data_IF_600571000634
#
_entry.id   IF_600571000634
#
_cell.length_a   1.000
_cell.length_b   1.000
_cell.length_c   1.000
_cell.angle_alpha   90.00
_cell.angle_beta   90.00
_cell.angle_gamma   90.00
#
_symmetry.space_group_name_H-M   'P 1'
#
loop_
_entity.id
_entity.type
_entity.pdbx_description
1 polymer ?
#
# COMPACT_ATOMS: atom_id res chain seq x y z
N UNK A 1 -15.26 19.78 11.47
CA UNK A 1 -13.57 19.35 11.26
C UNK A 1 -13.44 18.17 11.94
N UNK A 2 -13.16 17.76 13.09
CA UNK A 2 -12.66 16.93 13.74
C UNK A 2 -13.19 15.43 13.22
N UNK A 3 -14.36 15.31 12.21
CA UNK A 3 -14.48 14.28 11.87
C UNK A 3 -13.84 13.69 10.41
N UNK A 4 -13.08 14.93 9.72
CA UNK A 4 -12.25 14.59 8.56
C UNK A 4 -11.07 13.57 9.23
N UNK A 5 -10.33 14.75 10.36
CA UNK A 5 -9.30 13.75 11.21
C UNK A 5 -9.79 12.63 11.58
N UNK A 6 -10.62 11.98 11.95
CA UNK A 6 -10.94 11.01 12.46
C UNK A 6 -10.74 9.41 11.47
N UNK A 7 -11.42 10.01 9.96
CA UNK A 7 -11.29 8.99 8.74
C UNK A 7 -10.22 8.96 8.06
N UNK A 8 -9.26 10.22 7.96
CA UNK A 8 -8.32 10.59 7.73
C UNK A 8 -6.83 9.86 8.11
N UNK A 9 -6.71 9.76 9.38
CA UNK A 9 -5.55 8.89 9.90
C UNK A 9 -5.47 7.49 9.50
N UNK A 10 -6.59 6.99 9.98
CA UNK A 10 -6.59 5.04 9.58
C UNK A 10 -6.43 4.91 8.01
N UNK A 11 -6.81 5.61 7.39
CA UNK A 11 -6.54 5.49 5.58
C UNK A 11 -5.11 6.00 5.49
N UNK A 12 -5.16 6.95 6.16
CA UNK A 12 -3.18 7.57 5.72
C UNK A 12 -2.22 6.17 6.50
N UNK A 13 -2.55 5.52 7.35
CA UNK A 13 -2.20 4.59 8.20
C UNK A 13 -2.32 3.48 7.26
N UNK A 14 -2.92 2.82 6.62
CA UNK A 14 -3.51 1.86 5.79
C UNK A 14 -2.39 1.86 4.50
N UNK A 15 -2.49 2.99 4.03
CA UNK A 15 -2.39 3.17 2.46
C UNK A 15 -0.97 3.57 2.56
N UNK A 16 -0.25 3.93 3.54
CA UNK A 16 0.90 3.95 3.88
C UNK A 16 1.87 2.65 4.33
N UNK A 17 1.28 1.92 5.05
CA UNK A 17 1.71 1.09 5.11
C UNK A 17 1.71 -0.16 4.14
N UNK A 18 0.73 -0.23 3.00
CA UNK A 18 0.46 -0.70 2.19
C UNK A 18 1.48 -0.06 0.71
N UNK A 19 1.82 0.79 1.03
CA UNK A 19 3.02 1.02 0.05
C UNK A 19 4.39 0.77 0.23
N UNK A 20 4.48 1.20 1.60
CA UNK A 20 5.84 0.84 1.90
C UNK A 20 5.80 -0.44 1.71
N UNK A 21 5.08 -1.78 2.06
CA UNK A 21 5.41 -3.09 1.91
C UNK A 21 5.25 -3.20 0.43
N UNK A 22 4.56 -2.88 -0.30
CA UNK A 22 5.09 -2.92 -1.84
C UNK A 22 6.66 -2.57 -2.49
N UNK A 23 6.47 -1.62 -1.92
CA UNK A 23 8.29 -1.11 -2.24
C UNK A 23 9.48 -2.06 -1.92
N UNK A 24 8.91 -2.63 -0.95
CA UNK A 24 10.16 -3.50 -0.26
C UNK A 24 10.48 -4.79 -1.82
N UNK A 25 9.21 -5.24 -1.64
CA UNK A 25 9.37 -6.02 -3.29
C UNK A 25 9.65 -6.05 -4.23
N UNK A 26 8.67 -4.28 -4.47
CA UNK A 26 9.15 -4.06 -6.22
C UNK A 26 10.86 -3.56 -6.20
N UNK A 27 11.28 -3.07 -5.10
CA UNK A 27 12.58 -2.78 -5.07
C UNK A 27 13.88 -4.00 -5.12
N UNK A 28 12.99 -5.41 -4.76
CA UNK A 28 13.79 -6.51 -4.95
C UNK A 28 13.60 -7.05 -5.70
N UNK A 29 12.89 -6.36 -7.37
CA UNK A 29 12.89 -7.09 -8.42
C UNK A 29 11.23 -8.09 -8.55
N UNK A 30 10.27 -8.02 -7.74
CA UNK A 30 9.25 -8.76 -7.67
C UNK A 30 8.28 -8.00 -7.67
N UNK A 31 7.12 -8.18 -8.65
CA UNK A 31 5.79 -7.51 -8.88
C UNK A 31 4.66 -7.82 -7.64
N UNK A 32 4.37 -7.25 -6.41
CA UNK A 32 3.20 -7.32 -5.59
C UNK A 32 1.69 -7.04 -6.05
N UNK A 33 1.28 -7.62 -6.82
CA UNK A 33 -0.20 -7.55 -6.62
C UNK A 33 -1.06 -8.27 -5.70
N UNK A 34 -0.36 -9.60 -5.21
CA UNK A 34 -1.20 -9.83 -4.18
C UNK A 34 -1.50 -9.03 -2.50
N UNK A 35 -1.17 -7.88 -3.09
CA UNK A 35 -0.90 -7.09 -1.38
C UNK A 35 -2.17 -6.67 -0.81
N UNK A 36 -3.36 -6.67 -1.52
CA UNK A 36 -5.19 -7.27 -1.33
C UNK A 36 -5.18 -8.08 -0.68
N UNK A 37 -5.11 -9.19 -1.34
CA UNK A 37 -5.09 -10.73 -0.41
C UNK A 37 -4.28 -11.11 1.09
N UNK A 38 -2.62 -10.25 1.09
CA UNK A 38 -1.40 -10.17 2.01
C UNK A 38 -2.68 -9.64 3.23
N UNK A 39 -2.96 -8.59 3.07
CA UNK A 39 -3.78 -7.51 3.86
C UNK A 39 -4.89 -8.12 4.94
N UNK A 40 -5.54 -8.30 3.66
CA UNK A 40 -7.18 -9.72 4.35
C UNK A 40 -6.55 -10.71 5.13
N UNK A 41 -5.20 -11.45 4.85
CA UNK A 41 -4.36 -13.07 5.67
C UNK A 41 -4.04 -11.83 7.02
N UNK A 42 -3.80 -10.98 7.40
CA UNK A 42 -3.28 -10.65 8.37
C UNK A 42 -4.91 -10.14 9.29
N UNK A 43 -5.62 -8.97 8.32
CA UNK A 43 -6.78 -8.98 8.85
C UNK A 43 -7.72 -9.98 9.90
N UNK A 44 -7.32 -11.47 8.81
CA UNK A 44 -8.43 -12.35 8.92
C UNK A 44 -7.67 -13.06 10.77
N UNK A 45 -6.40 -12.75 10.47
CA UNK A 45 -5.66 -13.57 12.06
C UNK A 45 -5.75 -12.43 12.83
N UNK A 46 -6.06 -11.32 13.01
CA UNK A 46 -6.10 -10.45 13.88
C UNK A 46 -7.79 -10.44 14.27
N UNK A 47 -8.27 -10.60 13.40
CA UNK A 47 -9.83 -10.59 13.69
C UNK A 47 -9.91 -12.51 14.49
N UNK A 48 -9.15 -13.40 14.06
CA UNK A 48 -9.76 -14.91 14.78
C UNK A 48 -9.13 -14.88 15.80
N UNK A 49 -7.78 -13.98 16.24
CA UNK A 49 -7.85 -14.13 17.62
C UNK A 49 -8.14 -13.29 18.69
N UNK A 50 -8.51 -11.76 18.09
CA UNK A 50 -9.16 -10.46 18.70
C UNK A 50 -10.76 -11.40 19.60
N UNK A 51 -11.30 -12.62 18.47
CA UNK A 51 -12.79 -13.17 19.05
C UNK A 51 -12.29 -14.08 19.76
N UNK A 52 -11.10 -14.54 19.71
CA UNK A 52 -10.88 -15.90 20.54
C UNK A 52 -10.35 -15.38 22.54
N UNK A 53 -10.21 -13.81 22.75
CA UNK A 53 -9.51 -13.43 23.36
C UNK A 53 -10.31 -12.93 24.01
N UNK A 54 -10.93 -12.04 23.07
CA UNK A 54 -12.23 -11.21 23.53
C UNK A 54 -13.26 -10.90 22.77
N UNK A 55 -14.34 -12.05 22.89
CA UNK A 55 -15.89 -12.43 22.66
C UNK A 55 -16.43 -11.33 22.96
N UNK A 56 -17.60 -10.94 22.23
CA UNK A 56 -18.39 -9.83 22.71
C UNK A 56 -19.36 -10.32 23.85
N UNK A 57 -19.64 -11.88 23.43
CA UNK A 57 -20.37 -12.37 24.24
C UNK A 57 -20.38 -12.36 25.77
N UNK A 58 -19.25 -12.57 26.19
CA UNK A 58 -18.39 -12.70 27.28
C UNK A 58 -18.13 -11.32 27.93
N UNK A 59 -17.41 -10.70 26.99
CA UNK A 59 -17.17 -9.26 27.66
C UNK A 59 -18.02 -7.88 27.02
N UNK A 60 -19.33 -7.66 27.80
CA UNK A 60 -19.79 -6.05 27.24
C UNK A 60 -18.66 -4.54 27.02
N UNK A 61 -17.80 -4.79 28.10
CA UNK A 61 -17.09 -4.01 28.01
C UNK A 61 -15.70 -3.99 27.40
N UNK A 62 -14.87 -3.30 26.85
CA UNK A 62 -14.09 -3.18 25.39
C UNK A 62 -12.68 -3.80 26.51
N UNK A 63 -12.22 -4.51 26.00
CA UNK A 63 -10.74 -5.16 26.88
C UNK A 63 -9.66 -4.72 26.68
N UNK A 64 -8.91 -4.29 27.80
CA UNK A 64 -7.58 -3.31 27.14
C UNK A 64 -6.85 -2.58 26.09
N UNK A 65 -7.08 -1.77 25.14
CA UNK A 65 -5.76 -1.26 24.33
C UNK A 65 -5.03 -2.07 24.10
N UNK A 66 -4.27 -2.48 24.93
CA UNK A 66 -2.91 -2.98 25.01
C UNK A 66 -2.42 -4.24 23.98
N UNK A 67 -4.16 -4.94 23.81
CA UNK A 67 -4.24 -6.43 23.35
C UNK A 67 -4.16 -5.64 21.81
N UNK A 68 -4.04 -4.65 21.77
CA UNK A 68 -3.94 -4.60 20.21
C UNK A 68 -2.24 -4.70 20.00
N UNK A 69 -1.44 -4.47 20.82
CA UNK A 69 -0.17 -5.09 20.24
C UNK A 69 0.52 -6.04 19.72
N UNK A 70 -0.19 -7.19 20.39
CA UNK A 70 -0.63 -8.44 20.28
C UNK A 70 -0.98 -8.78 19.00
N UNK A 71 -2.32 -8.42 18.87
CA UNK A 71 -2.82 -8.99 17.91
C UNK A 71 -2.23 -8.42 16.83
N UNK A 72 -1.46 -7.25 16.19
CA UNK A 72 -0.75 -6.42 15.24
C UNK A 72 0.56 -7.46 15.30
N UNK A 73 0.91 -8.15 15.83
CA UNK A 73 1.91 -8.89 15.93
C UNK A 73 1.28 -10.05 15.08
N UNK A 74 0.46 -10.59 15.42
CA UNK A 74 -0.37 -12.04 14.91
C UNK A 74 -1.07 -11.61 13.47
N UNK A 75 -1.46 -10.59 13.36
CA UNK A 75 -1.62 -9.89 11.94
C UNK A 75 -0.37 -10.13 10.93
N UNK A 76 0.62 -9.72 11.59
CA UNK A 76 2.49 -9.72 10.86
C UNK A 76 2.44 -11.03 10.33
N UNK A 77 2.22 -11.76 11.16
CA UNK A 77 2.40 -13.35 11.32
C UNK A 77 1.19 -13.88 9.88
N UNK A 78 0.16 -13.71 9.85
CA UNK A 78 -0.86 -14.24 9.19
C UNK A 78 -0.53 -13.41 7.44
N UNK A 79 -0.22 -12.28 7.71
CA UNK A 79 0.88 -11.69 6.10
C UNK A 79 1.49 -11.93 5.84
N UNK A 80 2.62 -12.50 6.75
CA UNK A 80 3.65 -13.08 6.03
C UNK A 80 3.56 -14.70 5.62
N UNK A 81 2.52 -15.25 6.25
CA UNK A 81 2.20 -16.81 5.96
C UNK A 81 1.76 -16.56 4.63
N UNK A 82 0.33 -15.88 3.84
CA UNK A 82 -0.14 -15.18 2.47
C UNK A 82 0.75 -15.25 1.51
N UNK A 83 1.93 -13.94 2.30
CA UNK A 83 3.01 -13.79 1.26
C UNK A 83 3.95 -14.30 0.87
N UNK A 84 3.91 -15.81 1.25
CA UNK A 84 4.93 -16.78 1.40
C UNK A 84 4.77 -17.55 0.10
N UNK A 85 2.92 -18.09 0.08
CA UNK A 85 2.65 -18.28 -0.76
C UNK A 85 2.68 -17.96 -2.14
N UNK A 86 3.26 -16.44 -2.50
CA UNK A 86 2.91 -15.20 -3.31
C UNK A 86 4.91 -15.62 -3.48
N UNK A 87 5.83 -15.41 -2.38
CA UNK A 87 7.02 -15.65 -2.77
C UNK A 87 7.82 -17.25 -2.89
N UNK A 88 7.03 -18.26 -2.75
CA UNK A 88 7.30 -20.14 -3.32
C UNK A 88 6.83 -19.94 -4.73
N UNK A 89 5.64 -19.17 -5.45
CA UNK A 89 5.59 -19.16 -6.43
C UNK A 89 6.34 -18.56 -7.68
N UNK A 90 6.45 -16.74 -7.31
CA UNK A 90 7.57 -16.22 -8.04
C UNK A 90 8.65 -16.73 -7.61
N UNK A 91 9.61 -17.35 -6.95
CA UNK A 91 10.90 -17.15 -6.75
C UNK A 91 11.40 -18.44 -6.91
N UNK A 92 10.44 -19.84 -6.28
CA UNK A 92 10.98 -21.23 -6.01
C UNK A 92 10.47 -21.77 -7.66
N UNK A 93 9.12 -21.91 -7.93
CA UNK A 93 8.61 -22.08 -9.53
C UNK A 93 8.84 -21.58 -10.50
N UNK A 94 9.16 -19.95 -10.07
CA UNK A 94 9.75 -19.61 -11.02
C UNK A 94 8.57 -19.00 -11.88
N UNK A 95 7.13 -19.03 -11.29
CA UNK A 95 6.38 -18.92 -12.04
C UNK A 95 5.72 -17.47 -12.08
N UNK A 96 4.63 -16.99 -13.16
CA UNK A 96 4.21 -15.68 -13.59
C UNK A 96 3.75 -14.70 -12.20
N UNK A 97 4.33 -13.89 -11.57
CA UNK A 97 4.39 -13.27 -10.54
C UNK A 97 2.89 -12.47 -10.30
N UNK A 98 2.16 -12.38 -11.51
CA UNK A 98 1.01 -11.20 -12.00
C UNK A 98 0.03 -12.23 -11.47
N UNK A 99 -0.10 -13.23 -12.28
CA UNK A 99 -0.85 -14.33 -12.39
C UNK A 99 -0.89 -14.67 -10.73
N UNK A 100 -0.25 -15.28 -9.86
CA UNK A 100 0.33 -15.60 -8.83
C UNK A 100 -0.72 -14.84 -7.52
N UNK A 101 -0.61 -13.29 -8.22
CA UNK A 101 -0.75 -12.39 -7.17
C UNK A 101 -2.41 -12.15 -7.11
N UNK A 102 -3.02 -12.32 -8.77
CA UNK A 102 -4.18 -11.85 -8.56
C UNK A 102 -5.01 -13.26 -8.10
N UNK A 103 -4.87 -14.25 -8.27
CA UNK A 103 -4.93 -15.54 -7.60
C UNK A 103 -5.06 -15.58 -6.23
N UNK A 104 -4.00 -15.28 -5.33
CA UNK A 104 -3.84 -14.53 -3.70
C UNK A 104 -5.07 -13.66 -3.23
N UNK A 105 -5.32 -12.55 -4.01
CA UNK A 105 -6.55 -11.75 -4.00
C UNK A 105 -7.98 -12.18 -4.01
N UNK A 106 -7.71 -13.43 -4.87
CA UNK A 106 -9.29 -13.92 -4.71
C UNK A 106 -9.19 -15.13 -3.22
N UNK A 107 -8.13 -16.30 -3.27
CA UNK A 107 -8.21 -16.89 -2.67
C UNK A 107 -8.38 -16.37 -1.07
N UNK A 108 -7.20 -15.25 -0.54
CA UNK A 108 -7.59 -14.69 0.96
C UNK A 108 -8.68 -14.58 1.48
N UNK A 109 -9.52 -13.80 0.68
CA UNK A 109 -11.44 -13.33 0.95
C UNK A 109 -11.78 -14.81 1.05
N UNK A 110 -11.88 -15.97 0.18
CA UNK A 110 -12.48 -17.02 0.06
C UNK A 110 -12.07 -17.71 1.11
N UNK A 111 -11.04 -17.86 1.66
CA UNK A 111 -10.36 -18.46 2.84
C UNK A 111 -11.14 -17.92 4.27
N UNK A 112 -11.16 -16.39 3.97
CA UNK A 112 -11.82 -15.80 5.37
C UNK A 112 -13.14 -16.03 5.14
N UNK A 113 -13.85 -16.23 4.58
CA UNK A 113 -14.88 -16.41 4.18
C UNK A 113 -15.60 -17.94 4.69
N UNK A 114 -14.58 -18.77 4.50
CA UNK A 114 -14.80 -20.32 5.47
C UNK A 114 -14.65 -20.34 6.09
N UNK A 115 -13.34 -19.79 7.00
CA UNK A 115 -13.25 -19.52 8.23
C UNK A 115 -14.87 -18.99 9.36
N UNK A 116 -14.82 -17.84 8.57
CA UNK A 116 -16.29 -17.03 9.14
C UNK A 116 -17.47 -18.18 9.35
N UNK A 117 -17.82 -18.83 7.94
CA UNK A 117 -18.73 -19.95 7.88
C UNK A 117 -18.51 -21.00 9.08
N UNK A 118 -17.21 -21.50 9.48
CA UNK A 118 -16.88 -23.18 10.20
C UNK A 118 -17.21 -22.49 11.83
N UNK A 119 -16.49 -21.07 12.14
CA UNK A 119 -15.93 -20.80 13.43
C UNK A 119 -16.82 -19.80 14.04
N UNK A 120 -17.93 -18.46 12.98
CA UNK A 120 -18.67 -17.68 13.58
C UNK A 120 -19.87 -17.87 13.99
N UNK A 121 -20.34 -17.16 14.52
CA UNK A 121 -21.20 -16.91 15.06
C UNK A 121 -22.74 -15.99 13.86
N UNK A 122 -23.86 -16.81 13.17
CA UNK A 122 -24.41 -16.44 12.08
C UNK A 122 -23.27 -15.30 10.64
N UNK A 123 -21.89 -16.57 10.40
CA UNK A 123 -21.33 -15.87 9.65
C UNK A 123 -20.43 -14.74 10.06
N UNK A 124 -20.02 -14.47 11.18
CA UNK A 124 -19.80 -13.12 12.17
C UNK A 124 -18.84 -13.65 13.27
N UNK A 125 -17.98 -13.21 13.58
CA UNK A 125 -17.03 -13.19 14.28
C UNK A 125 -16.81 -11.81 15.36
N UNK A 126 -17.32 -11.63 16.44
CA UNK A 126 -17.89 -10.36 17.02
C UNK A 126 -17.14 -9.97 18.66
N UNK A 127 -15.80 -9.21 18.10
CA UNK A 127 -14.88 -8.86 19.49
C UNK A 127 -15.28 -7.65 19.81
N UNK A 128 -14.72 -7.52 21.35
CA UNK A 128 -14.84 -6.05 21.80
C UNK A 128 -13.19 -5.75 22.53
N UNK A 129 -12.60 -5.33 21.89
CA UNK A 129 -11.22 -5.20 21.64
C UNK A 129 -11.08 -3.43 21.39
N UNK A 130 -10.96 -2.84 23.04
CA UNK A 130 -10.40 -1.30 22.89
C UNK A 130 -9.02 -0.84 21.86
N UNK A 131 -9.46 0.15 21.58
CA UNK A 131 -8.42 0.96 20.56
C UNK A 131 -7.19 1.60 21.99
N UNK A 132 -6.56 1.29 21.38
CA UNK A 132 -5.18 2.17 22.28
C UNK A 132 -5.00 3.04 21.51
N UNK A 133 -5.79 4.56 22.15
CA UNK A 133 -5.32 5.83 22.37
C UNK A 133 -4.41 5.82 23.47
N UNK A 134 -3.54 7.32 22.96
CA UNK A 134 -2.30 7.52 24.08
C UNK A 134 -2.64 8.87 24.70
N UNK A 135 -3.66 8.79 25.42
CA UNK A 135 -4.41 10.08 26.49
C UNK A 135 -5.89 9.90 26.76
N UNK A 136 -6.21 10.39 28.02
CA UNK A 136 -7.22 10.56 28.68
C UNK A 136 -7.58 11.70 28.03
N UNK A 137 -8.37 12.40 27.88
CA UNK A 137 -8.96 13.72 27.27
C UNK A 137 -10.85 13.67 27.14
N UNK A 138 -11.42 14.01 28.10
CA UNK A 138 -12.62 14.63 27.94
C UNK A 138 -13.09 14.93 26.79
N UNK A 139 -12.44 15.69 26.02
CA UNK A 139 -13.12 16.46 24.84
C UNK A 139 -11.96 15.70 23.38
N UNK A 140 -12.44 14.50 23.27
CA UNK A 140 -12.41 13.19 22.68
C UNK A 140 -11.21 13.47 20.88
N UNK A 141 -10.78 14.77 20.67
CA UNK A 141 -10.42 15.01 19.33
C UNK A 141 -9.27 15.05 19.08
N UNK A 142 -8.40 14.99 19.92
CA UNK A 142 -6.94 15.00 19.66
C UNK A 142 -5.92 13.81 19.98
N UNK A 143 -6.81 12.35 20.42
CA UNK A 143 -6.60 11.41 21.29
C UNK A 143 -6.56 10.56 19.70
N UNK A 144 -7.51 10.43 18.74
CA UNK A 144 -7.58 9.66 17.59
C UNK A 144 -6.08 10.06 16.70
N UNK A 145 -5.44 11.52 17.07
CA UNK A 145 -3.82 11.41 16.11
C UNK A 145 -2.97 10.32 16.58
N UNK A 146 -3.01 10.14 17.89
CA UNK A 146 -1.86 10.05 18.68
C UNK A 146 -2.50 8.79 19.48
N UNK A 147 -2.72 7.43 18.29
CA UNK A 147 -2.99 6.03 18.60
C UNK A 147 -2.00 5.36 17.87
N UNK A 148 -2.17 3.83 18.50
CA UNK A 148 -1.07 2.70 18.36
C UNK A 148 -0.82 2.64 16.73
N UNK A 149 -1.58 2.75 15.73
CA UNK A 149 -1.82 2.91 14.37
C UNK A 149 -0.58 3.88 14.03
N UNK A 150 -0.85 5.36 14.33
CA UNK A 150 -0.28 6.33 13.80
C UNK A 150 1.11 6.10 14.34
N UNK A 151 1.50 5.52 15.65
CA UNK A 151 2.70 5.36 16.03
C UNK A 151 3.74 4.35 15.20
N UNK A 152 2.72 3.13 14.91
CA UNK A 152 3.01 2.08 14.17
C UNK A 152 4.13 2.42 12.97
N UNK A 153 2.54 2.77 12.12
CA UNK A 153 2.96 3.47 10.53
C UNK A 153 4.13 4.53 10.55
N UNK A 154 4.48 5.91 11.50
CA UNK A 154 5.54 6.33 11.59
C UNK A 154 6.88 5.44 12.03
N UNK A 155 7.16 5.01 12.55
CA UNK A 155 8.37 3.94 12.94
C UNK A 155 8.49 3.05 11.67
N UNK A 156 7.16 2.69 10.78
CA UNK A 156 7.60 1.87 9.72
C UNK A 156 8.02 2.49 8.38
N UNK A 157 7.80 4.00 8.51
CA UNK A 157 8.01 5.09 7.23
C UNK A 157 9.55 5.14 7.68
N UNK A 158 9.73 5.41 9.11
CA UNK A 158 11.14 6.01 9.60
C UNK A 158 12.18 5.19 9.12
N UNK A 159 11.50 3.73 9.66
CA UNK A 159 12.92 2.75 9.51
C UNK A 159 12.84 2.49 8.13
N UNK A 160 12.18 2.47 6.98
CA UNK A 160 12.16 2.09 5.61
C UNK A 160 12.78 3.04 4.98
N UNK A 161 12.60 4.38 5.28
CA UNK A 161 13.71 5.76 4.55
C UNK A 161 15.03 5.48 4.69
N UNK A 162 14.71 5.17 6.24
CA UNK A 162 16.77 5.07 6.63
C UNK A 162 17.09 3.87 6.06
N UNK A 163 16.25 2.69 6.14
CA UNK A 163 17.01 1.33 5.95
C UNK A 163 16.99 1.23 4.17
N UNK A 164 16.13 2.42 3.25
CA UNK A 164 16.37 2.43 1.54
C UNK A 164 17.48 3.50 1.58
N UNK A 165 17.42 4.62 2.40
CA UNK A 165 18.57 5.85 1.69
C UNK A 165 19.69 5.38 2.34
N UNK A 166 20.58 4.56 3.66
CA UNK A 166 21.25 4.74 4.74
C UNK A 166 22.36 3.22 4.90
N UNK A 167 21.36 2.20 4.62
CA UNK A 167 21.82 0.70 4.76
C UNK A 167 22.34 0.31 3.47
N UNK A 168 23.28 -0.65 3.81
CA UNK A 168 24.24 -1.29 2.62
C UNK A 168 23.38 -2.35 2.42
N UNK A 169 22.43 -2.90 3.09
CA UNK A 169 21.28 -4.39 2.95
C UNK A 169 20.33 -3.50 1.78
N UNK A 170 19.59 -2.23 2.28
CA UNK A 170 18.55 -1.28 0.90
C UNK A 170 19.29 -1.33 -0.30
N UNK A 171 20.81 -0.82 -0.08
CA UNK A 171 21.58 -0.83 -1.34
C UNK A 171 21.32 -2.69 -1.97
N UNK A 172 21.46 -3.61 -1.29
CA UNK A 172 21.70 -4.82 -2.10
C UNK A 172 19.70 -5.07 -2.74
N UNK A 173 19.10 -4.25 -1.94
CA UNK A 173 17.47 -4.89 -2.56
C UNK A 173 17.53 -4.04 -3.78
N UNK A 174 18.28 -2.60 -3.80
CA UNK A 174 17.85 -1.83 -5.52
C UNK A 174 18.82 -2.45 -6.11
N UNK A 175 19.80 -3.00 -6.48
CA UNK A 175 20.51 -4.32 -6.75
C UNK A 175 20.17 -5.29 -7.63
N UNK A 176 19.58 -5.91 -6.50
CA UNK A 176 19.02 -7.23 -6.90
C UNK A 176 17.29 -6.97 -8.40
N UNK A 177 17.22 -5.51 -7.79
CA UNK A 177 15.67 -4.98 -8.50
C UNK A 177 16.20 -4.65 -9.94
N UNK A 178 17.43 -4.27 -10.15
CA UNK A 178 17.80 -3.31 -11.17
C UNK A 178 18.70 -4.52 -12.08
N UNK A 179 19.14 -5.08 -11.45
CA UNK A 179 20.06 -6.37 -12.26
C UNK A 179 20.59 -7.52 -11.55
N UNK A 180 19.43 -8.79 -11.08
CA UNK A 180 19.41 -9.71 -10.60
C UNK A 180 20.68 -10.59 -10.73
N UNK A 181 21.63 -10.31 -11.88
CA UNK A 181 22.55 -11.55 -12.96
C UNK A 181 24.16 -10.95 -12.14
N UNK A 182 23.82 -9.03 -12.34
CA UNK A 182 25.16 -8.76 -12.25
C UNK A 182 25.36 -8.54 -10.30
N UNK A 183 24.23 -8.74 -9.46
CA UNK A 183 24.04 -8.96 -8.19
C UNK A 183 24.93 -10.37 -7.50
N UNK A 184 24.52 -11.28 -8.24
CA UNK A 184 24.93 -12.71 -8.11
C UNK A 184 26.21 -12.26 -8.71
N UNK A 185 27.19 -12.41 -9.43
CA UNK A 185 28.60 -11.97 -9.93
C UNK A 185 28.89 -11.23 -8.43
N UNK A 186 28.33 -9.80 -8.18
CA UNK A 186 29.28 -9.47 -7.37
C UNK A 186 29.18 -10.13 -5.67
N UNK A 187 28.58 -11.50 -5.69
CA UNK A 187 28.23 -12.15 -4.21
C UNK A 187 26.99 -12.02 -3.64
N UNK A 188 26.27 -11.30 -3.94
CA UNK A 188 25.09 -10.99 -3.58
C UNK A 188 23.96 -12.19 -3.45
N UNK A 189 23.43 -12.95 -2.31
CA UNK A 189 22.58 -14.22 -2.79
C UNK A 189 21.34 -13.60 -3.28
N UNK A 190 20.65 -13.40 -4.74
CA UNK A 190 19.47 -12.88 -4.74
C UNK A 190 18.26 -13.69 -4.25
N UNK A 191 18.26 -14.67 -4.11
CA UNK A 191 17.29 -15.70 -4.04
C UNK A 191 16.79 -15.41 -2.54
N UNK A 192 17.72 -14.96 -1.46
CA UNK A 192 17.94 -14.78 0.10
C UNK A 192 17.26 -13.30 0.20
N UNK A 193 17.65 -12.25 -0.72
CA UNK A 193 17.50 -11.02 -0.77
C UNK A 193 15.47 -10.97 -1.11
N UNK A 194 15.47 -11.68 -2.53
CA UNK A 194 13.80 -11.59 -2.15
C UNK A 194 13.14 -12.43 -1.60
N UNK A 195 13.45 -13.34 -1.20
CA UNK A 195 12.85 -13.70 0.27
C UNK A 195 12.70 -13.02 1.50
N UNK A 196 13.64 -12.60 1.71
CA UNK A 196 13.70 -11.38 2.89
C UNK A 196 12.89 -10.27 2.74
N UNK A 197 12.39 -9.64 0.99
CA UNK A 197 11.71 -8.86 1.06
C UNK A 197 9.93 -9.43 1.22
N UNK A 198 9.93 -10.70 0.65
CA UNK A 198 8.27 -10.88 0.64
C UNK A 198 8.23 -11.05 2.27
N UNK A 199 8.98 -11.51 3.19
CA UNK A 199 8.55 -11.44 4.74
C UNK A 199 8.27 -10.31 4.64
N UNK A 200 9.22 -9.17 5.11
CA UNK A 200 9.23 -8.16 5.65
C UNK A 200 8.18 -7.09 4.90
N UNK A 201 7.59 -7.25 3.40
CA UNK A 201 6.74 -7.14 2.68
C UNK A 201 5.23 -7.98 3.41
N UNK A 202 5.31 -8.74 3.42
CA UNK A 202 4.27 -9.48 4.22
C UNK A 202 3.61 -9.09 5.46
N UNK A 203 4.70 -9.23 6.35
CA UNK A 203 4.29 -8.67 7.92
C UNK A 203 4.24 -7.07 7.71
N UNK A 204 4.60 -6.46 7.27
CA UNK A 204 4.11 -4.52 7.02
C UNK A 204 2.59 -4.62 6.47
N UNK A 205 1.99 -5.31 5.56
CA UNK A 205 0.73 -5.80 4.62
C UNK A 205 -0.20 -6.15 5.98
N UNK A 206 0.05 -7.26 6.49
CA UNK A 206 -0.41 -7.74 7.33
C UNK A 206 -1.06 -6.62 8.73
N UNK A 207 -0.20 -6.13 9.20
CA UNK A 207 -0.63 -5.20 9.86
C UNK A 207 -1.26 -3.45 9.47
N UNK A 208 -1.16 -3.65 8.03
CA UNK A 208 -2.28 -2.46 7.40
C UNK A 208 -3.69 -3.09 7.45
N UNK A 209 -3.92 -4.43 7.27
CA UNK A 209 -4.79 -5.05 7.33
C UNK A 209 -5.40 -5.20 8.87
N UNK A 210 -4.85 -5.22 9.56
CA UNK A 210 -4.85 -4.90 10.91
C UNK A 210 -5.66 -4.11 11.45
N UNK A 211 -4.93 -2.52 11.22
CA UNK A 211 -5.18 -1.09 10.72
C UNK A 211 -6.58 -1.02 10.73
N UNK A 212 -7.11 -1.86 9.28
CA UNK A 212 -8.34 -1.41 8.58
C UNK A 212 -9.38 -2.24 9.43
N UNK A 213 -9.38 -3.56 10.11
CA UNK A 213 -10.32 -4.18 10.74
C UNK A 213 -10.49 -3.56 12.00
N UNK A 214 -9.30 -3.41 12.44
CA UNK A 214 -9.69 -1.97 13.85
C UNK A 214 -10.09 -0.90 14.05
N UNK A 215 -10.39 -0.37 12.63
CA UNK A 215 -10.43 0.68 12.71
C UNK A 215 -12.44 0.88 12.29
N UNK A 216 -12.59 -0.11 11.09
CA UNK A 216 -13.52 0.00 10.16
C UNK A 216 -14.33 -1.30 10.34
N UNK A 217 -14.29 -1.94 11.57
CA UNK A 217 -14.90 -3.31 11.81
C UNK A 217 -15.72 -2.37 13.42
N UNK A 218 -16.95 -1.89 12.83
CA UNK A 218 -17.83 -1.07 14.31
C UNK A 218 -17.78 -2.22 15.43
N UNK A 219 -17.20 -2.03 16.09
CA UNK A 219 -17.88 -2.66 17.37
C UNK A 219 -17.12 -4.03 17.24
N UNK A 220 -16.28 -4.74 16.39
CA UNK A 220 -16.02 -6.20 16.46
C UNK A 220 -16.96 -6.93 15.87
N UNK A 221 -17.65 -6.51 14.52
CA UNK A 221 -18.65 -7.39 13.76
C UNK A 221 -18.21 -7.47 12.33
N UNK A 222 -16.84 -8.29 12.13
CA UNK A 222 -16.96 -8.38 10.62
C UNK A 222 -17.69 -8.98 9.63
N UNK A 223 -18.29 -8.23 8.93
CA UNK A 223 -19.37 -9.25 8.44
C UNK A 223 -18.63 -9.95 6.96
N UNK A 224 -19.80 -11.02 6.15
CA UNK A 224 -19.00 -11.32 5.16
C UNK A 224 -18.35 -11.10 4.13
N UNK A 225 -18.13 -9.37 4.03
CA UNK A 225 -17.72 -8.57 3.20
C UNK A 225 -16.04 -8.69 3.61
N UNK A 226 -15.18 -9.83 3.70
CA UNK A 226 -14.08 -9.42 3.81
C UNK A 226 -13.52 -9.09 2.89
N UNK A 227 -13.60 -7.77 2.30
CA UNK A 227 -13.02 -7.01 1.19
C UNK A 227 -12.00 -5.86 1.88
N UNK A 228 -10.91 -5.32 1.76
CA UNK A 228 -10.12 -4.44 2.23
C UNK A 228 -10.49 -3.24 1.07
N UNK A 229 -11.92 -3.18 0.59
CA UNK A 229 -12.21 -2.10 -0.26
C UNK A 229 -11.52 -1.81 -1.28
N UNK A 230 -10.22 -3.14 -1.81
CA UNK A 230 -9.22 -2.73 -3.02
C UNK A 230 -8.29 -1.58 -2.53
N UNK A 231 -8.32 -1.61 -1.35
CA UNK A 231 -7.08 -0.30 -1.04
C UNK A 231 -5.50 -0.64 -1.20
N UNK A 232 -5.35 -2.36 -0.79
CA UNK A 232 -4.29 -2.81 -1.79
C UNK A 232 -3.41 -2.56 -3.35
N UNK A 233 -4.57 -2.48 -3.78
CA UNK A 233 -4.41 -2.23 -5.53
C UNK A 233 -4.17 -1.15 -5.28
N UNK A 234 -4.96 0.44 -4.83
CA UNK A 234 -5.24 1.79 -4.98
C UNK A 234 -3.36 1.72 -4.32
N UNK A 235 -2.67 1.45 -3.16
CA UNK A 235 -1.38 1.37 -3.19
C UNK A 235 0.05 1.14 -4.08
N UNK A 236 -0.58 0.43 -5.07
CA UNK A 236 0.51 -0.01 -5.63
C UNK A 236 0.40 1.27 -7.33
N UNK A 237 -0.97 1.56 -7.19
CA UNK A 237 -0.56 3.38 -7.60
C UNK A 237 -0.27 4.54 -7.49
N UNK A 238 0.40 4.39 -5.81
CA UNK A 238 0.97 5.56 -4.63
C UNK A 238 2.16 5.01 -4.97
N UNK A 239 2.84 3.50 -5.00
CA UNK A 239 4.19 3.02 -5.06
C UNK A 239 4.58 4.03 -6.57
N UNK A 240 3.61 3.57 -7.44
CA UNK A 240 3.89 3.87 -8.59
C UNK A 240 4.23 5.69 -9.22
N UNK A 241 3.46 6.14 -8.42
CA UNK A 241 3.16 7.84 -8.19
C UNK A 241 4.53 8.28 -7.61
N UNK A 242 4.95 7.70 -6.58
CA UNK A 242 6.05 7.77 -5.46
C UNK A 242 7.23 7.36 -6.07
N UNK A 243 7.79 6.95 -7.30
CA UNK A 243 8.80 6.46 -7.82
C UNK A 243 9.52 5.45 -7.28
N UNK A 244 8.50 4.46 -6.37
CA UNK A 244 9.63 3.19 -5.55
C UNK A 244 10.15 4.04 -4.62
N UNK A 245 9.88 4.80 -4.03
CA UNK A 245 10.33 5.90 -2.93
C UNK A 245 9.61 6.25 -1.70
N UNK A 246 10.15 6.01 -0.59
CA UNK A 246 9.29 5.90 0.35
C UNK A 246 8.16 6.86 0.61
N UNK A 247 9.13 8.38 0.78
CA UNK A 247 8.55 9.52 1.10
C UNK A 247 7.79 10.16 0.23
N UNK A 248 8.02 10.25 -1.30
CA UNK A 248 6.92 10.23 -2.08
C UNK A 248 5.69 9.61 -2.00
N UNK A 249 5.73 8.05 -1.61
CA UNK A 249 4.84 7.36 -1.89
C UNK A 249 3.80 7.57 -0.70
N UNK A 250 4.07 8.13 0.61
CA UNK A 250 4.05 8.61 1.58
C UNK A 250 2.73 9.69 1.53
N UNK A 251 3.30 10.96 0.60
CA UNK A 251 3.13 12.37 0.55
C UNK A 251 1.95 11.70 -0.65
N UNK A 252 1.75 10.94 -1.89
CA UNK A 252 0.86 10.72 -2.32
C UNK A 252 -0.07 9.91 -1.30
N UNK A 253 0.36 9.02 -0.78
CA UNK A 253 -0.91 8.29 0.29
C UNK A 253 -1.45 9.26 1.15
N UNK A 254 -0.97 10.27 1.49
CA UNK A 254 -2.15 11.04 2.14
C UNK A 254 -2.89 12.38 1.28
N UNK A 255 -2.47 12.19 0.20
CA UNK A 255 -3.36 13.17 -0.92
C UNK A 255 -4.58 12.03 -0.91
N UNK A 256 -4.56 10.83 -1.21
CA UNK A 256 -5.38 9.65 -1.70
C UNK A 256 -6.18 9.39 0.07
N UNK A 257 -5.72 9.41 1.31
CA UNK A 257 -6.48 9.51 2.66
C UNK A 257 -6.96 10.62 2.81
N UNK A 258 -6.73 11.92 2.06
CA UNK A 258 -7.63 12.92 2.02
C UNK A 258 -8.68 12.73 0.98
N UNK A 259 -8.96 11.86 0.12
CA UNK A 259 -10.28 11.85 -0.98
C UNK A 259 -11.12 10.80 -0.18
N UNK A 260 -10.32 10.14 0.15
CA UNK A 260 -11.15 8.79 1.30
C UNK A 260 -12.16 9.47 1.86
N UNK A 261 -11.47 10.17 2.81
CA UNK A 261 -11.92 10.93 4.11
C UNK A 261 -12.74 11.76 3.58
N UNK A 262 -12.98 12.47 2.69
CA UNK A 262 -13.98 13.21 1.87
C UNK A 262 -15.43 12.39 1.42
N UNK A 263 -14.82 11.44 1.06
CA UNK A 263 -15.87 10.68 0.32
C UNK A 263 -16.47 9.67 1.40
N UNK A 264 -15.99 9.25 2.66
CA UNK A 264 -16.58 8.73 4.14
C UNK A 264 -17.86 9.36 4.57
N UNK A 265 -16.96 11.24 4.55
CA UNK A 265 -17.96 11.41 5.64
C UNK A 265 -18.73 12.80 4.51
N UNK A 266 -19.40 12.67 3.27
CA UNK A 266 -20.20 12.85 2.24
C UNK A 266 -21.04 13.81 2.74
N UNK A 267 -22.21 13.29 3.84
CA UNK A 267 -23.28 13.53 4.44
C UNK A 267 -23.04 14.60 5.38
N UNK A 268 -21.60 14.92 5.99
CA UNK A 268 -21.63 16.10 6.98
C UNK A 268 -21.08 17.25 5.85
N UNK A 269 -20.96 16.97 4.57
CA UNK A 269 -20.76 17.85 3.32
C UNK A 269 -21.65 18.44 2.57
N UNK A 270 -22.25 17.80 2.37
CA UNK A 270 -23.49 17.70 1.09
C UNK A 270 -24.87 17.24 2.03
N UNK A 271 -25.80 18.44 1.35
CA UNK A 271 -27.48 17.97 2.03
C UNK A 271 -27.54 16.88 1.59
N UNK A 272 -27.34 15.83 0.40
CA UNK A 272 -27.74 14.86 -0.29
C UNK A 272 -26.08 13.98 -0.45
N UNK A 273 -25.80 13.90 0.81
CA UNK A 273 -24.24 12.86 0.83
C UNK A 273 -24.35 11.53 0.57
N UNK A 274 -25.32 11.02 1.00
CA UNK A 274 -25.83 9.47 0.73
C UNK A 274 -25.20 9.49 -0.95
N UNK A 275 -26.56 9.79 -1.37
CA UNK A 275 -26.55 9.93 -3.12
C UNK A 275 -25.29 9.95 -3.80
N UNK A 276 -24.42 11.59 -3.19
CA UNK A 276 -23.04 11.44 -3.48
C UNK A 276 -22.02 10.77 -3.31
N UNK A 277 -21.75 9.96 -2.33
CA UNK A 277 -20.69 9.16 -1.47
C UNK A 277 -20.23 8.29 -2.44
N UNK A 278 -21.03 7.08 -3.77
CA UNK A 278 -20.25 6.40 -4.63
C UNK A 278 -19.68 7.42 -5.46
N UNK A 279 -20.19 8.46 -6.05
CA UNK A 279 -19.00 9.21 -6.89
C UNK A 279 -18.23 9.76 -6.10
N UNK A 280 -17.81 10.31 -4.63
CA UNK A 280 -16.64 10.46 -4.18
C UNK A 280 -16.04 9.05 -3.84
N UNK A 281 -16.33 8.14 -3.96
CA UNK A 281 -15.55 7.11 -3.78
C UNK A 281 -14.66 6.73 -4.82
N UNK A 282 -15.59 6.90 -6.26
CA UNK A 282 -14.62 7.13 -7.45
C UNK A 282 -13.20 7.41 -7.61
N UNK A 283 -13.43 9.00 -6.87
CA UNK A 283 -12.51 9.76 -7.37
C UNK A 283 -10.96 9.62 -7.23
N UNK A 284 -10.77 9.02 -6.14
CA UNK A 284 -9.33 8.35 -6.01
C UNK A 284 -9.06 7.55 -6.82
N UNK A 285 -9.58 6.33 -7.21
CA UNK A 285 -9.38 5.71 -8.51
C UNK A 285 -9.38 6.97 -9.78
N UNK A 286 -10.37 7.79 -10.50
CA UNK A 286 -10.27 8.37 -10.96
C UNK A 286 -8.91 9.51 -10.87
N UNK A 287 -8.76 9.99 -9.84
CA UNK A 287 -6.98 10.65 -9.83
C UNK A 287 -5.70 9.99 -10.02
N UNK A 288 -6.45 8.42 -9.56
CA UNK A 288 -4.71 8.01 -10.21
C UNK A 288 -4.79 7.39 -11.23
N UNK A 289 -5.47 7.11 -12.42
CA UNK A 289 -5.27 6.92 -13.80
C UNK A 289 -4.89 8.84 -14.58
N UNK A 290 -5.36 9.61 -13.95
CA UNK A 290 -4.70 10.98 -14.55
C UNK A 290 -3.55 11.34 -14.17
N UNK A 291 -2.75 10.85 -12.93
CA UNK A 291 -1.96 11.08 -12.78
C UNK A 291 -0.70 10.10 -13.48
N UNK A 292 -1.15 8.87 -13.68
CA UNK A 292 -0.52 8.13 -14.09
C UNK A 292 -0.42 8.65 -15.75
N UNK A 293 -1.30 8.75 -16.39
CA UNK A 293 -1.54 9.20 -17.79
C UNK A 293 -0.84 10.47 -18.46
N UNK A 294 -0.80 11.30 -17.13
CA UNK A 294 -0.14 12.92 -16.84
C UNK A 294 1.80 12.34 -16.87
N UNK A 295 1.72 11.71 -15.93
CA UNK A 295 3.49 11.10 -15.55
C UNK A 295 3.63 9.87 -16.39
N UNK A 296 3.54 9.81 -17.11
CA UNK A 296 3.87 7.96 -18.47
C UNK A 296 4.20 9.04 -19.22
N UNK A 297 5.66 8.24 -20.13
CA UNK A 297 6.81 8.45 -20.45
C UNK A 297 5.97 9.35 -22.27
N UNK A 298 5.11 8.63 -22.47
CA UNK A 298 4.10 9.03 -23.67
C UNK A 298 3.79 10.33 -23.54
N UNK A 299 2.97 10.50 -22.57
CA UNK A 299 2.66 12.27 -22.06
C UNK A 299 3.88 13.23 -22.79
N UNK A 300 5.02 12.86 -21.59
CA UNK A 300 6.15 13.82 -21.91
C UNK A 300 6.56 14.05 -23.44
N UNK A 301 6.63 12.70 -24.28
CA UNK A 301 7.00 12.36 -25.24
C UNK A 301 5.81 13.34 -26.49
N UNK A 302 4.92 13.12 -26.28
CA UNK A 302 3.84 13.88 -26.75
C UNK A 302 3.81 15.34 -26.86
N UNK A 303 3.47 15.96 -25.43
CA UNK A 303 3.76 17.24 -24.99
C UNK A 303 5.28 17.98 -25.59
N UNK A 304 6.32 17.15 -25.84
CA UNK A 304 7.40 17.68 -26.03
C UNK A 304 7.46 17.78 -27.55
N UNK A 305 6.74 16.66 -28.56
CA UNK A 305 6.39 16.91 -30.03
C UNK A 305 5.84 17.80 -30.40
N UNK A 306 4.53 17.78 -29.74
CA UNK A 306 3.62 19.64 -29.65
C UNK A 306 4.51 20.71 -29.51
N UNK A 307 5.11 20.98 -28.50
CA UNK A 307 6.42 21.93 -28.31
C UNK A 307 6.92 22.43 -29.67
N UNK A 308 7.31 21.55 -29.62
CA UNK A 308 9.11 21.31 -31.05
C UNK A 308 7.81 21.65 -32.22
N UNK A 309 6.90 20.91 -32.81
CA UNK A 309 5.89 21.62 -34.05
C UNK A 309 5.55 22.86 -33.68
N UNK A 310 5.41 23.80 -32.68
CA UNK A 310 4.82 25.16 -32.33
C UNK A 310 5.87 25.88 -32.44
N UNK A 311 7.39 25.51 -32.29
CA UNK A 311 8.09 26.18 -32.09
C UNK A 311 8.70 26.06 -33.37
N UNK A 312 8.84 24.69 -34.82
CA UNK A 312 9.00 25.01 -36.16
C UNK A 312 8.28 25.67 -37.08
N UNK A 313 6.62 26.04 -36.28
CA UNK A 313 5.54 26.74 -37.10
C UNK A 313 6.19 28.30 -36.89
N UNK A 314 6.94 28.47 -35.62
CA UNK A 314 7.01 30.25 -35.30
C UNK A 314 8.80 30.21 -35.82
N UNK A 315 9.69 29.74 -36.46
CA UNK A 315 10.69 29.72 -36.97
C UNK A 315 10.86 31.07 -37.59
N UNK A 316 10.49 31.82 -37.78
CA UNK A 316 10.82 33.69 -38.08
C UNK A 316 11.34 34.63 -37.07
N UNK A 317 10.78 34.51 -36.07
CA UNK A 317 11.26 35.92 -34.99
C UNK A 317 11.95 35.80 -33.78
N UNK A 318 12.58 34.53 -33.34
CA UNK A 318 12.84 34.17 -31.94
C UNK A 318 14.19 33.66 -31.42
N UNK A 319 14.98 33.70 -31.58
CA UNK A 319 15.69 32.73 -31.22
C UNK A 319 15.98 32.41 -30.09
N UNK A 320 16.01 33.38 -28.68
CA UNK A 320 15.74 32.99 -27.57
C UNK A 320 15.03 32.49 -27.02
N UNK A 321 13.67 32.74 -27.88
CA UNK A 321 12.04 31.84 -27.78
C UNK A 321 12.64 30.02 -27.75
N UNK A 322 13.08 29.78 -29.11
CA UNK A 322 13.01 28.57 -29.41
C UNK A 322 14.20 28.06 -28.29
N UNK A 323 15.35 28.79 -28.08
CA UNK A 323 16.58 27.91 -27.17
C UNK A 323 15.68 27.96 -26.05
N UNK A 324 14.60 28.50 -25.01
CA UNK A 324 14.02 28.23 -24.30
C UNK A 324 13.42 27.24 -24.09
N UNK A 325 12.49 26.98 -25.11
CA UNK A 325 11.53 25.93 -25.64
C UNK A 325 12.23 24.43 -25.58
N UNK A 326 13.57 24.69 -26.24
CA UNK A 326 14.00 23.03 -26.53
C UNK A 326 14.92 23.22 -24.93
N UNK A 327 15.19 23.55 -24.05
CA UNK A 327 15.95 23.30 -22.95
C UNK A 327 14.09 23.05 -22.24
N UNK A 328 13.31 23.51 -22.08
CA UNK A 328 11.65 22.85 -21.26
C UNK A 328 11.69 21.59 -21.97
N UNK A 329 11.64 20.82 -23.36
CA UNK A 329 11.80 20.16 -24.03
C UNK A 329 12.61 18.93 -23.58
N UNK A 330 14.10 19.45 -23.47
CA UNK A 330 15.30 18.36 -22.94
C UNK A 330 14.83 18.09 -21.63
N UNK A 331 14.63 19.14 -21.02
CA UNK A 331 13.72 18.74 -19.15
C UNK A 331 12.57 17.99 -19.21
N UNK A 332 11.82 18.06 -19.83
CA UNK A 332 10.82 17.20 -20.04
C UNK A 332 11.04 15.99 -20.49
N UNK A 333 11.54 15.52 -21.50
CA UNK A 333 12.28 13.92 -21.72
C UNK A 333 13.57 13.55 -20.66
N UNK A 334 13.86 14.18 -20.07
CA UNK A 334 14.94 13.96 -18.91
C UNK A 334 13.88 13.40 -17.64
N UNK A 335 13.01 14.02 -17.18
CA UNK A 335 12.01 13.90 -16.28
C UNK A 335 11.56 12.75 -16.55
N UNK A 336 11.21 12.64 -17.80
CA UNK A 336 10.26 11.03 -18.29
C UNK A 336 11.18 9.72 -17.75
N UNK A 337 12.24 9.73 -18.02
CA UNK A 337 13.53 8.85 -17.74
C UNK A 337 13.45 8.67 -16.65
N UNK A 338 13.14 9.55 -15.60
CA UNK A 338 13.34 9.49 -13.60
C UNK A 338 11.78 8.57 -13.39
N UNK A 339 11.01 8.46 -14.66
CA UNK A 339 9.69 7.59 -13.80
C UNK A 339 10.04 6.18 -14.67
N UNK A 340 10.75 5.37 -13.99
CA UNK A 340 10.87 3.64 -14.61
C UNK A 340 11.04 2.75 -13.26
N UNK A 341 10.07 1.62 -13.75
CA UNK A 341 10.40 1.03 -12.54
C UNK A 341 11.61 0.51 -12.32
N UNK A 342 12.02 -0.63 -11.48
CA UNK A 342 13.06 -1.20 -11.47
C UNK A 342 13.31 -2.11 -12.71
N UNK A 343 14.85 -2.62 -13.39
CA UNK A 343 14.44 -2.71 -14.52
C UNK A 343 14.42 -4.17 -14.59
N UNK A 344 14.62 -4.82 -13.53
CA UNK A 344 14.21 -6.51 -13.60
C UNK A 344 13.04 -6.84 -13.28
N UNK A 345 12.04 -5.66 -12.57
CA UNK A 345 10.90 -6.07 -11.93
C UNK A 345 10.05 -7.10 -13.02
N UNK A 346 9.13 -7.85 -12.34
CA UNK A 346 8.77 -9.44 -12.72
C UNK A 346 9.52 -10.49 -13.25
N UNK A 347 10.93 -9.97 -13.42
CA UNK A 347 11.65 -11.07 -14.45
C UNK A 347 12.12 -12.38 -13.59
N UNK A 348 11.98 -13.22 -13.59
CA UNK A 348 12.50 -14.30 -12.59
C UNK A 348 13.80 -14.47 -12.87
N UNK A 349 14.51 -15.08 -11.47
CA UNK A 349 15.84 -14.97 -11.81
C UNK A 349 16.47 -16.65 -11.94
N UNK A 350 16.92 -16.42 -12.78
CA UNK A 350 17.51 -17.97 -12.70
C UNK A 350 19.01 -18.72 -13.12
N UNK A 351 19.50 -18.79 -11.99
CA UNK A 351 21.25 -18.95 -12.00
C UNK A 351 22.37 -19.94 -13.07
N UNK A 352 20.82 -20.64 -14.10
CA UNK A 352 21.86 -21.47 -14.74
C UNK A 352 21.86 -20.63 -16.35
N UNK A 353 21.41 -19.17 -16.16
CA UNK A 353 21.55 -18.61 -17.78
C UNK A 353 22.33 -17.15 -17.39
N UNK A 354 23.50 -17.65 -16.47
CA UNK A 354 24.82 -17.11 -16.46
C UNK A 354 25.18 -17.16 -17.85
#
# INVERSE_FOLDING_TARGET
MNWLLLTFFPYLCILSLSAVAIIFTERAGIINLSINGVMVGGATMYMIFAYIIAPLSNNPTPMSGWLNIFLFLIAAIGGIIISCFHGFISITLKGNQTISGIAINIIAPALTLIILYLFGEANRMDYNVGLLELGNSKNGELISIVSLKTVITLIVILVSFVFFTFTRSGLRFKVVGENPQAADVAGINVTKVKWTSIIISGAIAGIAGAVYISEFSNGGSFKSQVNVEGLGFLAIAIVINGRWKVLPSTLFASIFAILFSLAQNSNNLFTNGEQIKPILMMLPYLFTLVILVLFSKYFFQLLSSLLMTISKKQKDQNSNFNKRLNKICNKLVSISNIFQPPKALGQPYDKSKR
#
